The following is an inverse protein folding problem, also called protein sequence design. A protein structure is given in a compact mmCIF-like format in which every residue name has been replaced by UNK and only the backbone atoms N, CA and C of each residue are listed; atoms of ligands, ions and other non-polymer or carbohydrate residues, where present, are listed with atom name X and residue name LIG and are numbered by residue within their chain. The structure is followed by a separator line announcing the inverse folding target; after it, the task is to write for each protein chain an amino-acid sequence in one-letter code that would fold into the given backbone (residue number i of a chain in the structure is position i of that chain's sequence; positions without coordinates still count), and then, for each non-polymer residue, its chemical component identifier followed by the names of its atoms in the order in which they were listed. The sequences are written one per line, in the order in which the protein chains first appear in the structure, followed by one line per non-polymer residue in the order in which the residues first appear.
data_IF_611993911876
#
_entry.id   IF_611993911876
#
_cell.length_a   1.000
_cell.length_b   1.000
_cell.length_c   1.000
_cell.angle_alpha   90.00
_cell.angle_beta   90.00
_cell.angle_gamma   90.00
#
_symmetry.space_group_name_H-M   'P 1'
#
loop_
_entity.id
_entity.type
_entity.pdbx_description
1 polymer ?
#
# COMPACT_ATOMS: atom_id res chain seq x y z
N UNK A 1 41.58 1.85 -6.19
CA UNK A 1 40.21 2.17 -5.07
C UNK A 1 39.60 2.75 -5.70
N UNK A 2 39.59 3.62 -6.47
CA UNK A 2 38.52 4.66 -7.71
C UNK A 2 37.61 3.60 -8.55
N UNK A 3 38.71 3.01 -9.58
CA UNK A 3 37.79 2.07 -10.19
C UNK A 3 36.73 1.04 -9.87
N UNK A 4 36.86 0.42 -8.72
CA UNK A 4 36.43 -0.84 -8.06
C UNK A 4 35.14 -0.18 -7.50
N UNK A 5 35.09 1.23 -6.53
CA UNK A 5 33.84 1.86 -6.38
C UNK A 5 32.30 2.44 -7.48
N UNK A 6 33.48 2.45 -9.26
CA UNK A 6 32.89 2.73 -9.98
C UNK A 6 32.48 1.27 -10.83
N UNK A 7 33.00 0.09 -10.53
CA UNK A 7 32.55 -1.30 -10.81
C UNK A 7 30.87 -1.49 -9.73
N UNK A 8 30.95 -1.19 -8.55
CA UNK A 8 29.70 -1.51 -7.47
C UNK A 8 28.71 -0.29 -7.96
N UNK A 9 28.79 0.78 -8.01
CA UNK A 9 27.94 1.36 -8.32
C UNK A 9 27.06 1.23 -10.30
N UNK A 10 27.56 0.66 -10.78
CA UNK A 10 27.59 -0.12 -11.77
C UNK A 10 26.59 -1.31 -12.29
N UNK A 11 26.62 -2.00 -11.61
CA UNK A 11 26.21 -3.40 -10.61
C UNK A 11 25.36 -3.13 -9.73
N UNK A 12 25.05 -2.43 -9.23
CA UNK A 12 23.63 -1.63 -8.19
C UNK A 12 22.70 -1.15 -9.11
N UNK A 13 23.24 -0.31 -10.35
CA UNK A 13 21.83 0.26 -11.08
C UNK A 13 21.62 -1.10 -12.42
N UNK A 14 22.35 -1.49 -12.51
CA UNK A 14 22.06 -2.99 -13.57
C UNK A 14 21.12 -4.11 -12.21
N UNK A 15 21.47 -3.85 -11.45
CA UNK A 15 20.31 -4.46 -10.44
C UNK A 15 18.93 -4.21 -10.13
N UNK A 16 18.58 -2.61 -10.51
CA UNK A 16 17.85 -1.96 -10.23
C UNK A 16 16.80 -1.72 -11.59
N UNK A 17 17.62 -1.79 -12.46
CA UNK A 17 17.00 -2.05 -13.85
C UNK A 17 16.28 -3.23 -13.84
N UNK A 18 17.13 -4.50 -13.57
CA UNK A 18 16.57 -6.03 -13.12
C UNK A 18 15.13 -6.32 -12.67
N UNK A 19 15.24 -4.74 -11.59
CA UNK A 19 13.77 -5.38 -10.30
C UNK A 19 12.35 -4.95 -11.26
N UNK A 20 12.41 -4.31 -12.11
CA UNK A 20 11.31 -3.45 -12.65
C UNK A 20 10.65 -4.78 -13.66
N UNK A 21 11.50 -5.12 -14.88
CA UNK A 21 10.66 -5.99 -15.75
C UNK A 21 9.97 -7.55 -14.73
N UNK A 22 10.95 -7.81 -13.80
CA UNK A 22 10.35 -8.86 -12.87
C UNK A 22 9.67 -8.32 -12.23
N UNK A 23 9.52 -7.24 -11.44
CA UNK A 23 7.69 -6.43 -10.80
C UNK A 23 7.05 -7.04 -11.66
N UNK A 24 6.95 -6.36 -13.19
CA UNK A 24 6.12 -6.19 -13.78
C UNK A 24 5.65 -7.65 -14.57
N UNK A 25 6.54 -8.67 -14.68
CA UNK A 25 5.92 -10.25 -14.86
C UNK A 25 5.61 -10.92 -13.53
N UNK A 26 5.86 -9.90 -12.48
CA UNK A 26 5.27 -10.36 -11.04
C UNK A 26 4.09 -10.58 -11.36
N UNK A 27 3.61 -9.02 -11.29
CA UNK A 27 2.60 -8.24 -11.47
C UNK A 27 1.22 -9.08 -12.59
N UNK A 28 1.69 -9.41 -13.65
CA UNK A 28 1.24 -9.77 -14.66
C UNK A 28 0.49 -11.42 -14.30
N UNK A 29 1.63 -12.22 -13.47
CA UNK A 29 1.14 -13.79 -13.35
C UNK A 29 0.03 -13.78 -12.29
N UNK A 30 -0.31 -12.68 -12.12
CA UNK A 30 -2.07 -13.00 -11.62
C UNK A 30 -3.35 -12.84 -12.22
N UNK A 31 -4.54 -12.92 -11.83
CA UNK A 31 -5.40 -12.89 -12.56
C UNK A 31 -6.18 -11.19 -12.69
N UNK A 32 -5.89 -10.79 -13.68
CA UNK A 32 -6.99 -9.33 -13.56
C UNK A 32 -8.33 -9.09 -12.59
N UNK A 33 -7.68 -8.09 -12.17
CA UNK A 33 -9.47 -8.03 -11.25
C UNK A 33 -10.77 -7.76 -12.52
N UNK A 34 -12.10 -8.11 -12.35
CA UNK A 34 -12.75 -7.73 -12.82
C UNK A 34 -13.23 -6.25 -12.59
N UNK A 35 -13.82 -5.77 -14.15
CA UNK A 35 -14.13 -4.26 -14.29
C UNK A 35 -15.43 -4.00 -12.85
N UNK A 36 -15.89 -4.56 -12.52
CA UNK A 36 -17.19 -4.18 -11.94
C UNK A 36 -16.20 -4.04 -10.22
N UNK A 37 -14.69 -4.55 -10.08
CA UNK A 37 -14.50 -4.62 -8.62
C UNK A 37 -13.15 -3.32 -8.93
N UNK A 38 -13.09 -2.69 -9.77
CA UNK A 38 -11.97 -1.05 -10.05
C UNK A 38 -12.40 -0.07 -8.87
N UNK A 39 -13.70 0.47 -9.37
CA UNK A 39 -13.50 1.01 -8.25
C UNK A 39 -13.49 0.83 -7.00
N UNK A 40 -13.89 -0.70 -6.52
CA UNK A 40 -13.79 -0.80 -4.75
C UNK A 40 -12.20 -1.09 -4.62
N UNK A 41 -11.67 -1.38 -5.66
CA UNK A 41 -9.64 -1.08 -5.78
C UNK A 41 -9.26 0.39 -5.60
N UNK A 42 -9.81 1.37 -6.24
CA UNK A 42 -9.40 2.71 -5.83
C UNK A 42 -9.91 2.86 -4.65
N UNK A 43 -10.75 3.33 -4.21
CA UNK A 43 -11.37 2.90 -2.69
C UNK A 43 -10.58 2.49 -1.65
N UNK A 44 -10.10 1.28 -1.83
CA UNK A 44 -9.15 0.76 -0.83
C UNK A 44 -7.75 1.16 -1.11
N UNK A 45 -6.79 1.52 -2.15
CA UNK A 45 -6.06 2.50 -2.34
C UNK A 45 -6.25 3.94 -1.82
N UNK A 46 -7.19 4.32 -1.82
CA UNK A 46 -7.67 5.96 -0.82
C UNK A 46 -7.34 6.07 0.47
N UNK A 47 -8.45 4.20 1.18
CA UNK A 47 -8.70 4.38 2.22
C UNK A 47 -6.92 3.97 2.81
N UNK A 48 -6.43 3.71 2.16
CA UNK A 48 -4.71 3.17 2.64
C UNK A 48 -3.88 4.29 2.95
N UNK A 49 -4.15 5.54 1.42
CA UNK A 49 -3.67 6.68 1.83
C UNK A 49 -3.71 7.12 2.49
N UNK A 50 -4.76 7.68 2.73
CA UNK A 50 -5.73 8.21 3.98
C UNK A 50 -5.59 8.06 5.36
N UNK A 51 -5.82 6.66 5.76
CA UNK A 51 -5.03 6.15 7.01
C UNK A 51 -3.51 6.26 7.38
N UNK A 52 -2.65 5.94 6.40
CA UNK A 52 -1.62 6.02 6.39
C UNK A 52 -1.21 7.21 6.55
N UNK A 53 -1.64 8.43 6.41
CA UNK A 53 -1.30 9.80 6.53
C UNK A 53 -1.73 10.16 7.40
N UNK A 54 -2.70 10.25 7.99
CA UNK A 54 -3.78 10.35 9.27
C UNK A 54 -3.07 10.16 10.49
N UNK A 55 -2.57 8.41 10.07
CA UNK A 55 -1.90 7.61 11.42
C UNK A 55 -0.59 8.39 11.69
N UNK A 56 0.27 8.52 10.16
CA UNK A 56 1.58 9.13 10.44
C UNK A 56 1.62 10.75 11.40
N UNK A 57 0.51 11.70 11.07
CA UNK A 57 0.40 13.08 11.55
C UNK A 57 0.29 12.91 12.74
N UNK A 58 -0.75 11.54 13.20
CA UNK A 58 -1.03 11.19 14.79
C UNK A 58 0.22 10.99 15.38
N UNK A 59 1.03 9.80 14.92
CA UNK A 59 2.25 9.12 15.33
C UNK A 59 3.35 10.52 15.53
N UNK A 60 3.63 11.41 14.79
CA UNK A 60 4.39 12.43 14.53
C UNK A 60 3.97 13.12 15.71
N UNK A 61 2.85 13.57 16.13
CA UNK A 61 1.69 14.70 17.19
C UNK A 61 2.38 13.65 18.68
N UNK A 62 2.18 12.56 18.64
CA UNK A 62 2.10 11.71 19.67
C UNK A 62 3.49 11.34 20.65
N UNK A 63 4.32 11.77 19.52
CA UNK A 63 5.56 11.34 19.70
C UNK A 63 6.81 12.64 20.11
N UNK A 64 5.59 13.75 20.20
CA UNK A 64 6.53 15.14 20.27
C UNK A 64 7.35 15.58 18.96
N UNK A 65 7.60 15.10 17.99
CA UNK A 65 8.30 15.02 16.89
C UNK A 65 7.86 16.30 16.16
N UNK A 66 6.61 16.07 15.52
CA UNK A 66 5.81 17.52 14.90
C UNK A 66 4.53 17.74 15.37
N UNK A 67 4.24 19.40 15.09
CA UNK A 67 2.84 19.55 15.54
C UNK A 67 2.26 19.54 16.73
N UNK A 68 3.00 19.86 17.68
CA UNK A 68 3.23 19.56 19.28
C UNK A 68 2.13 20.62 19.77
N UNK A 69 1.01 20.12 20.41
CA UNK A 69 -0.01 21.66 20.65
C UNK A 69 -0.74 21.89 20.06
N UNK A 70 -0.56 21.86 18.38
CA UNK A 70 -1.44 22.23 17.55
C UNK A 70 -2.73 21.25 17.40
N UNK A 71 -2.95 20.31 17.99
CA UNK A 71 -3.89 19.62 17.32
C UNK A 71 -4.73 18.96 19.01
N UNK A 72 -5.65 19.46 18.88
CA UNK A 72 -6.72 19.62 20.43
C UNK A 72 -7.43 17.96 20.15
N UNK A 73 -7.48 17.48 19.37
CA UNK A 73 -7.76 16.37 19.79
C UNK A 73 -7.12 15.31 18.66
N UNK A 74 -6.44 14.70 19.09
CA UNK A 74 -5.13 13.82 18.91
C UNK A 74 -5.79 12.51 18.47
N UNK A 75 -7.01 11.97 19.75
CA UNK A 75 -7.51 10.74 19.94
C UNK A 75 -8.23 10.49 18.36
N UNK A 76 -8.68 11.89 17.69
CA UNK A 76 -10.09 11.40 16.85
C UNK A 76 -8.83 10.82 15.52
N UNK A 77 -7.65 11.69 15.17
CA UNK A 77 -7.01 11.28 14.16
C UNK A 77 -6.28 9.56 14.37
N UNK A 78 -5.99 9.17 15.49
CA UNK A 78 -6.16 7.82 15.86
C UNK A 78 -7.19 6.73 15.62
N UNK A 79 -7.98 7.23 15.99
CA UNK A 79 -9.26 6.22 15.50
C UNK A 79 -9.90 6.39 13.90
N UNK A 80 -9.62 7.91 13.18
CA UNK A 80 -9.82 7.53 11.94
C UNK A 80 -9.15 7.00 11.04
N UNK A 81 -7.30 7.36 11.95
CA UNK A 81 -6.21 5.96 10.94
C UNK A 81 -6.68 4.96 11.00
N UNK A 82 -6.81 4.41 12.33
CA UNK A 82 -7.72 3.07 12.54
C UNK A 82 -8.78 2.32 11.45
N UNK A 83 -10.04 3.18 11.94
CA UNK A 83 -11.11 3.28 11.04
C UNK A 83 -11.08 3.55 9.44
N UNK A 84 -10.15 3.74 8.74
CA UNK A 84 -9.34 3.81 7.19
C UNK A 84 -8.31 2.70 7.11
N UNK A 85 -7.49 2.47 7.76
CA UNK A 85 -6.37 1.54 7.44
C UNK A 85 -6.98 0.36 7.42
N UNK A 86 -7.93 -0.32 8.44
CA UNK A 86 -8.31 -1.52 9.21
C UNK A 86 -9.17 -1.77 8.07
N UNK A 87 -10.24 -1.28 7.48
CA UNK A 87 -11.02 -1.90 5.84
C UNK A 87 -10.02 -1.70 4.65
N UNK A 88 -9.39 -1.14 4.72
CA UNK A 88 -8.35 -0.63 3.81
C UNK A 88 -6.81 -2.15 3.17
N UNK A 89 -6.51 -2.50 4.52
CA UNK A 89 -5.80 -3.71 4.82
C UNK A 89 -6.13 -4.93 4.20
N UNK A 90 -8.00 -4.71 4.82
CA UNK A 90 -8.46 -5.71 4.70
C UNK A 90 -8.51 -6.03 3.20
N UNK A 91 -9.48 -5.39 2.43
CA UNK A 91 -9.68 -4.93 1.17
C UNK A 91 -8.50 -5.50 0.39
N UNK A 92 -7.03 -5.01 0.77
CA UNK A 92 -5.94 -5.18 0.23
C UNK A 92 -5.00 -7.09 0.66
N UNK A 93 -5.58 -7.43 1.60
CA UNK A 93 -5.37 -8.72 1.78
C UNK A 93 -6.11 -9.39 0.77
N UNK A 94 -7.61 -9.59 0.68
CA UNK A 94 -8.20 -10.33 -0.13
C UNK A 94 -8.05 -10.26 -1.61
N UNK A 95 -7.81 -8.55 -2.01
CA UNK A 95 -7.21 -8.47 -3.44
C UNK A 95 -6.07 -9.17 -3.57
N UNK A 96 -5.16 -9.07 -2.62
CA UNK A 96 -4.00 -9.87 -2.80
C UNK A 96 -3.95 -11.58 -3.03
N UNK A 97 -5.07 -12.27 -1.99
CA UNK A 97 -4.98 -13.82 -2.17
C UNK A 97 -5.79 -13.95 -3.67
N UNK A 98 -7.05 -13.18 -3.95
CA UNK A 98 -7.48 -12.91 -5.16
C UNK A 98 -6.49 -13.41 -6.26
N UNK A 99 -5.81 -12.68 -6.25
CA UNK A 99 -4.66 -12.28 -7.50
C UNK A 99 -3.56 -13.35 -7.37
N UNK A 100 -3.40 -13.71 -6.28
CA UNK A 100 -2.66 -15.16 -6.32
C UNK A 100 -3.48 -16.28 -6.75
N UNK A 101 -4.84 -16.21 -6.38
CA UNK A 101 -5.76 -17.52 -6.83
C UNK A 101 -5.65 -18.60 -5.52
N UNK A 102 -5.49 -18.07 -4.25
CA UNK A 102 -5.52 -18.86 -3.13
C UNK A 102 -6.80 -19.48 -3.24
N UNK A 103 -6.93 -20.92 -2.82
CA UNK A 103 -8.42 -21.77 -2.66
C UNK A 103 -9.03 -20.99 -1.83
N UNK A 104 -10.48 -20.35 -2.11
CA UNK A 104 -11.77 -19.98 -1.27
C UNK A 104 -11.56 -18.34 -1.35
N UNK A 105 -10.24 -18.02 -2.03
CA UNK A 105 -10.82 -16.62 -2.20
C UNK A 105 -11.00 -15.80 -4.01
N UNK A 106 -12.19 -15.58 -3.83
CA UNK A 106 -12.80 -15.15 -5.30
C UNK A 106 -13.07 -13.16 -5.19
N UNK A 107 -12.50 -12.95 -6.24
CA UNK A 107 -13.11 -11.21 -6.96
C UNK A 107 -14.73 -11.08 -5.78
N UNK A 108 -14.87 -12.02 -6.67
CA UNK A 108 -16.96 -11.69 -5.39
C UNK A 108 -16.89 -11.34 -3.76
N UNK A 109 -16.17 -11.54 -3.49
CA UNK A 109 -16.36 -11.67 -1.98
C UNK A 109 -15.91 -10.23 -1.67
N UNK A 110 -15.45 -9.36 -2.42
CA UNK A 110 -14.89 -7.50 -2.46
C UNK A 110 -16.45 -7.03 -3.33
N UNK A 111 -17.05 -6.13 -2.03
CA UNK A 111 -18.11 -5.57 -2.09
C UNK A 111 -17.81 -4.55 -4.00
N UNK A 112 -19.11 -4.55 -4.65
CA UNK A 112 -19.14 -3.90 -5.60
C UNK A 112 -19.79 -2.74 -5.41
N UNK A 113 -19.31 -1.59 -6.13
CA UNK A 113 -19.70 -0.46 -6.29
C UNK A 113 -19.77 -0.01 -7.64
N UNK A 114 -20.77 0.20 -8.01
CA UNK A 114 -21.76 0.32 -9.14
C UNK A 114 -21.29 2.23 -10.16
#
# INVERSE_FOLDING_TARGET
MKDEKRKDAKNSILQIYNIWPNFKAWCAAGDPPPKTQVKSLYLMVFLLIFGFSTGTVWFLSAFDIKFVGQIEHLWILFLLSFLTLTPGLYALFISYHCWRRHRGYDWWIIPHFE
#
